data_IF_050497447744
#
_entry.id   IF_050497447744
#
_cell.length_a   1.000
_cell.length_b   1.000
_cell.length_c   1.000
_cell.angle_alpha   90.00
_cell.angle_beta   90.00
_cell.angle_gamma   90.00
#
_symmetry.space_group_name_H-M   'P 1'
#
loop_
_entity.id
_entity.type
_entity.pdbx_description
1 polymer ?
#
# COMPACT_ATOMS: atom_id res chain seq x y z
N UNK A 1 21.66 21.56 7.35
CA UNK A 1 21.53 21.13 5.89
C UNK A 1 20.40 21.81 5.24
N UNK A 2 20.21 22.89 4.25
CA UNK A 2 19.13 23.52 3.37
C UNK A 2 18.51 22.17 2.59
N UNK A 3 16.73 22.52 2.39
CA UNK A 3 16.52 21.16 1.35
C UNK A 3 16.72 21.87 0.21
N UNK A 4 17.38 22.58 0.15
CA UNK A 4 17.14 23.38 -1.64
C UNK A 4 18.38 22.81 -2.14
N UNK A 5 19.57 21.97 -2.19
CA UNK A 5 20.33 21.45 -2.65
C UNK A 5 19.96 19.83 -3.44
N UNK A 6 19.09 19.84 -3.89
CA UNK A 6 18.08 18.62 -4.69
C UNK A 6 18.40 18.36 -5.82
N UNK A 7 19.54 17.71 -6.39
CA UNK A 7 19.45 17.77 -8.11
C UNK A 7 18.48 17.31 -8.74
N UNK A 8 18.65 18.69 -10.22
CA UNK A 8 17.53 18.03 -10.42
C UNK A 8 17.51 17.00 -11.47
N UNK A 9 16.38 15.86 -11.45
CA UNK A 9 15.85 14.90 -12.27
C UNK A 9 16.12 14.83 -13.64
N UNK A 10 17.34 14.19 -14.24
CA UNK A 10 17.80 14.72 -15.57
C UNK A 10 16.92 13.74 -16.55
N UNK A 11 16.18 12.64 -16.21
CA UNK A 11 15.23 12.27 -16.76
C UNK A 11 14.20 11.38 -15.69
N UNK A 12 12.99 11.59 -16.66
CA UNK A 12 11.62 10.95 -15.98
C UNK A 12 11.69 9.62 -15.66
N UNK A 13 11.18 9.26 -14.54
CA UNK A 13 10.70 7.86 -13.53
C UNK A 13 10.69 7.32 -14.58
N UNK A 14 10.72 5.84 -14.98
CA UNK A 14 10.43 4.84 -15.99
C UNK A 14 9.06 4.44 -15.05
N UNK A 15 7.97 4.99 -16.26
CA UNK A 15 6.73 3.70 -15.66
C UNK A 15 6.64 2.53 -15.71
N UNK A 16 6.78 1.56 -14.82
CA UNK A 16 6.30 0.33 -15.01
C UNK A 16 4.80 -0.19 -14.69
N UNK A 17 4.52 -0.86 -15.84
CA UNK A 17 3.46 -1.31 -16.09
C UNK A 17 3.82 -2.81 -15.53
N UNK A 18 2.93 -3.52 -14.86
CA UNK A 18 3.01 -4.96 -14.54
C UNK A 18 1.22 -5.60 -14.66
N UNK A 19 1.55 -7.20 -14.33
CA UNK A 19 0.43 -7.80 -14.47
C UNK A 19 0.35 -8.28 -12.70
N UNK A 20 -0.63 -8.51 -12.62
CA UNK A 20 -1.26 -9.43 -11.07
C UNK A 20 -0.81 -10.58 -11.78
N UNK A 21 -0.61 -11.50 -10.43
CA UNK A 21 -0.62 -13.26 -10.43
C UNK A 21 -1.79 -13.72 -11.18
N UNK A 22 -2.84 -12.98 -10.91
CA UNK A 22 -4.18 -13.39 -12.04
C UNK A 22 -3.89 -13.00 -13.39
N UNK A 23 -3.28 -12.36 -13.99
CA UNK A 23 -3.24 -11.67 -15.20
C UNK A 23 -4.27 -10.46 -15.96
N UNK A 24 -4.37 -10.19 -14.58
CA UNK A 24 -5.15 -8.82 -14.71
C UNK A 24 -4.21 -7.39 -14.08
N UNK A 25 -4.29 -6.19 -15.20
CA UNK A 25 -3.53 -5.53 -15.16
C UNK A 25 -3.46 -4.81 -13.06
N UNK A 26 -2.03 -4.47 -12.69
CA UNK A 26 -1.68 -4.26 -11.49
C UNK A 26 -1.69 -2.33 -11.55
N UNK A 27 -1.76 -1.40 -11.02
CA UNK A 27 -1.43 -0.30 -11.58
C UNK A 27 -0.35 0.06 -11.75
N UNK A 28 -0.18 1.85 -11.94
CA UNK A 28 1.45 1.96 -12.48
C UNK A 28 2.32 1.89 -10.76
N UNK A 29 3.61 2.19 -10.46
CA UNK A 29 4.45 2.45 -9.67
C UNK A 29 5.63 3.04 -10.19
N UNK A 30 6.34 4.23 -9.76
CA UNK A 30 7.39 4.62 -9.86
C UNK A 30 8.17 3.83 -9.14
N UNK A 31 9.41 3.43 -9.38
CA UNK A 31 10.26 2.41 -8.63
C UNK A 31 11.07 1.18 -9.86
N UNK A 32 12.19 1.31 -9.46
CA UNK A 32 13.28 0.28 -10.02
C UNK A 32 13.29 -0.99 -9.48
N UNK A 33 12.92 -1.82 -9.11
CA UNK A 33 12.89 -2.95 -8.22
C UNK A 33 11.74 -4.61 -8.92
N UNK A 34 12.49 -5.35 -9.47
CA UNK A 34 11.87 -6.48 -10.16
C UNK A 34 11.10 -7.42 -9.38
N UNK A 35 11.71 -6.80 -8.01
CA UNK A 35 10.97 -7.91 -6.77
C UNK A 35 9.63 -7.51 -6.04
N UNK A 36 9.09 -6.76 -6.23
CA UNK A 36 7.97 -6.44 -5.87
C UNK A 36 6.61 -7.09 -6.13
N UNK A 37 6.10 -7.69 -5.79
CA UNK A 37 4.53 -8.69 -6.00
C UNK A 37 3.74 -6.96 -6.42
N UNK A 38 2.98 -7.62 -7.53
CA UNK A 38 1.46 -6.87 -8.11
C UNK A 38 0.29 -7.10 -8.01
N UNK A 39 0.01 -6.45 -7.61
CA UNK A 39 -1.67 -6.43 -7.14
C UNK A 39 -2.62 -6.03 -8.07
N UNK A 40 -3.38 -6.66 -8.90
CA UNK A 40 -4.75 -5.63 -9.19
C UNK A 40 -5.72 -5.37 -8.52
N UNK A 41 -6.57 -4.30 -8.76
CA UNK A 41 -7.72 -4.08 -7.59
C UNK A 41 -8.00 -5.10 -6.89
N UNK A 42 -8.36 -6.11 -7.25
CA UNK A 42 -9.12 -7.28 -6.75
C UNK A 42 -8.58 -7.71 -5.38
N UNK A 43 -6.71 -8.34 -6.23
CA UNK A 43 -5.96 -8.68 -5.19
C UNK A 43 -5.12 -7.63 -4.38
N UNK A 44 -5.54 -6.26 -4.67
CA UNK A 44 -4.56 -5.59 -3.49
C UNK A 44 -4.86 -5.60 -2.24
N UNK A 45 -3.52 -5.98 -1.52
CA UNK A 45 -4.08 -5.65 0.13
C UNK A 45 -4.21 -4.42 0.77
N UNK A 46 -5.31 -4.40 0.44
CA UNK A 46 -6.29 -3.43 1.33
C UNK A 46 -6.29 -4.02 2.47
N UNK A 47 -6.12 -2.76 3.12
CA UNK A 47 -5.03 -3.12 4.62
C UNK A 47 -6.55 -4.17 5.38
N UNK A 48 -7.26 -4.89 5.32
CA UNK A 48 -8.28 -6.14 5.46
C UNK A 48 -8.25 -6.53 7.24
N UNK A 49 -6.91 -7.00 7.30
CA UNK A 49 -6.53 -7.85 8.24
C UNK A 49 -6.30 -6.70 9.47
N UNK A 50 -5.23 -5.84 9.11
CA UNK A 50 -5.08 -5.04 10.12
C UNK A 50 -6.25 -4.22 10.49
N UNK A 51 -7.01 -3.46 9.56
CA UNK A 51 -8.02 -2.47 10.41
C UNK A 51 -9.21 -3.42 10.39
N UNK A 52 -9.18 -4.42 10.00
CA UNK A 52 -10.90 -4.99 10.74
C UNK A 52 -10.17 -5.83 11.94
N UNK A 53 -9.38 -6.75 12.40
CA UNK A 53 -8.55 -6.61 13.53
C UNK A 53 -8.53 -5.96 14.63
N UNK A 54 -8.10 -4.28 14.41
CA UNK A 54 -8.26 -2.81 14.80
C UNK A 54 -10.02 -2.87 15.29
N UNK A 55 -10.90 -3.26 14.34
CA UNK A 55 -11.95 -2.78 14.72
C UNK A 55 -12.76 -3.55 15.70
N UNK A 56 -12.30 -4.72 15.47
CA UNK A 56 -12.81 -5.75 16.43
C UNK A 56 -12.27 -6.02 18.20
N UNK A 57 -10.73 -5.41 18.13
CA UNK A 57 -10.04 -5.06 19.17
C UNK A 57 -11.29 -3.85 19.74
N UNK A 58 -11.11 -2.98 19.45
CA UNK A 58 -12.30 -1.89 19.36
C UNK A 58 -13.44 -2.02 20.04
N UNK A 59 -14.04 -2.72 19.44
CA UNK A 59 -15.72 -2.92 20.17
C UNK A 59 -15.14 -3.83 21.26
N UNK A 60 -14.63 -4.87 20.84
CA UNK A 60 -14.45 -5.79 22.36
C UNK A 60 -14.11 -4.95 23.63
N UNK A 61 -13.20 -3.52 23.32
CA UNK A 61 -12.97 -2.53 24.72
C UNK A 61 -14.22 -2.00 25.07
N UNK A 62 -14.82 -1.24 24.02
CA UNK A 62 -15.73 -0.30 24.12
C UNK A 62 -17.20 -1.54 25.31
N UNK A 63 -17.21 -2.55 24.65
CA UNK A 63 -18.05 -3.55 25.16
C UNK A 63 -17.97 -3.96 26.78
N UNK A 64 -16.46 -3.96 27.29
CA UNK A 64 -15.96 -4.07 28.20
C UNK A 64 -15.87 -2.80 29.00
N UNK A 65 -15.71 -1.78 28.85
CA UNK A 65 -16.12 -0.70 29.28
C UNK A 65 -17.56 -0.34 29.70
N UNK A 66 -18.45 -0.71 29.19
CA UNK A 66 -19.68 -0.02 29.06
C UNK A 66 -20.32 -1.33 30.07
N UNK A 67 -19.89 -2.22 30.42
CA UNK A 67 -20.46 -2.89 31.47
C UNK A 67 -19.58 -2.87 33.60
N UNK A 68 -18.59 -2.45 33.24
CA UNK A 68 -18.02 -1.68 34.19
C UNK A 68 -18.55 -0.33 35.37
#
# INVERSE_FOLDING_TARGET
MSGTDRPTLQRAPALVARKCHCGDWAGFRFGKSEQQEWWCWKHYPYKTSARLEAAEIASMLSKKVARG
#
